data_IF_225408199532
#
_entry.id   IF_225408199532
#
_cell.length_a   1.000
_cell.length_b   1.000
_cell.length_c   1.000
_cell.angle_alpha   90.00
_cell.angle_beta   90.00
_cell.angle_gamma   90.00
#
_symmetry.space_group_name_H-M   'P 1'
#
loop_
_entity.id
_entity.type
_entity.pdbx_description
1 polymer ?
#
# COMPACT_ATOMS: atom_id res chain seq x y z
N UNK A 1 -2.80 -20.36 15.75
CA UNK A 1 -2.16 -20.03 14.57
C UNK A 1 -2.06 -18.52 15.10
N UNK A 2 -0.57 -17.97 15.40
CA UNK A 2 -0.18 -16.39 16.38
C UNK A 2 -1.10 -15.14 15.57
N UNK A 3 -1.97 -14.05 16.51
CA UNK A 3 -2.14 -13.34 15.40
C UNK A 3 -1.47 -12.36 14.85
N UNK A 4 -0.40 -12.19 15.51
CA UNK A 4 0.91 -11.48 14.98
C UNK A 4 1.56 -11.69 13.61
N UNK A 5 1.31 -13.51 13.52
CA UNK A 5 2.17 -13.26 12.28
C UNK A 5 1.27 -12.86 10.82
N UNK A 6 0.05 -13.64 10.95
CA UNK A 6 -1.13 -12.86 10.27
C UNK A 6 -1.25 -11.05 9.83
N UNK A 7 -1.00 -10.48 11.67
CA UNK A 7 -0.80 -9.26 11.49
C UNK A 7 0.34 -8.82 10.60
N UNK A 8 1.43 -9.11 10.50
CA UNK A 8 2.71 -9.00 9.92
C UNK A 8 2.78 -9.34 8.34
N UNK A 9 1.74 -11.06 7.93
CA UNK A 9 1.96 -10.92 7.06
C UNK A 9 0.35 -9.93 5.98
N UNK A 10 -0.49 -9.64 6.45
CA UNK A 10 -1.37 -8.40 6.55
C UNK A 10 -0.64 -6.94 5.86
N UNK A 11 0.76 -7.04 6.74
CA UNK A 11 1.39 -5.97 6.45
C UNK A 11 2.21 -6.00 5.43
N UNK A 12 3.10 -7.17 5.48
CA UNK A 12 3.85 -7.41 3.90
C UNK A 12 3.29 -7.44 2.65
N UNK A 13 1.50 -7.98 2.81
CA UNK A 13 1.20 -7.74 1.27
C UNK A 13 0.96 -6.25 1.07
N UNK A 14 0.67 -5.45 2.05
CA UNK A 14 0.40 -4.02 1.41
C UNK A 14 1.76 -3.44 0.81
N UNK A 15 3.08 -4.07 1.68
CA UNK A 15 4.17 -3.20 1.48
C UNK A 15 4.36 -3.75 0.03
N UNK A 16 4.42 -5.18 -0.38
CA UNK A 16 4.53 -5.40 -1.74
C UNK A 16 3.75 -4.87 -3.05
N UNK A 17 2.86 -4.28 -2.44
CA UNK A 17 1.55 -3.86 -3.13
C UNK A 17 2.50 -2.41 -3.73
N UNK A 18 2.88 -1.85 -2.40
CA UNK A 18 3.10 -0.44 -2.46
C UNK A 18 4.52 -0.41 -3.38
N UNK A 19 5.47 -1.20 -3.26
CA UNK A 19 6.62 -1.67 -4.26
C UNK A 19 6.37 -1.70 -5.93
N UNK A 20 5.32 -2.53 -5.74
CA UNK A 20 5.21 -3.28 -7.20
C UNK A 20 4.50 -1.72 -7.52
N UNK A 21 3.58 -1.09 -7.09
CA UNK A 21 3.04 0.32 -7.44
C UNK A 21 4.24 1.67 -8.23
N UNK A 22 5.50 1.59 -7.22
CA UNK A 22 6.05 2.69 -7.53
C UNK A 22 6.95 2.11 -8.75
N UNK A 23 7.28 0.57 -8.91
CA UNK A 23 8.11 0.05 -10.00
C UNK A 23 7.01 0.33 -10.80
N UNK A 24 6.01 -0.40 -11.11
CA UNK A 24 5.28 0.16 -12.31
C UNK A 24 5.01 1.54 -12.67
N UNK A 25 4.97 2.29 -11.93
CA UNK A 25 5.01 4.39 -12.36
C UNK A 25 6.35 4.60 -12.45
N UNK A 26 7.20 4.26 -12.10
CA UNK A 26 8.57 4.27 -12.63
C UNK A 26 9.08 3.63 -14.17
N UNK A 27 8.50 2.02 -14.26
CA UNK A 27 9.06 1.95 -15.52
C UNK A 27 7.55 2.63 -16.22
N UNK A 28 6.63 2.56 -16.24
CA UNK A 28 6.02 3.95 -17.34
C UNK A 28 6.59 5.36 -17.69
N UNK A 29 6.78 5.99 -16.77
CA UNK A 29 7.90 7.57 -16.57
C UNK A 29 8.46 7.28 -17.59
N UNK A 30 9.93 5.88 -17.37
CA UNK A 30 11.16 5.82 -18.15
C UNK A 30 10.65 5.42 -19.59
N UNK A 31 9.58 5.05 -19.67
CA UNK A 31 9.36 4.24 -21.33
C UNK A 31 8.69 5.40 -21.94
N UNK A 32 7.64 6.06 -21.10
CA UNK A 32 6.94 7.17 -21.91
C UNK A 32 7.94 8.76 -22.02
N UNK A 33 8.56 9.04 -20.87
CA UNK A 33 9.69 9.92 -21.07
C UNK A 33 8.89 11.25 -20.41
N UNK A 34 7.50 10.98 -20.05
CA UNK A 34 6.89 12.15 -19.28
C UNK A 34 6.70 11.63 -17.59
N UNK A 35 6.90 12.95 -17.67
CA UNK A 35 7.02 13.17 -15.75
C UNK A 35 5.62 13.23 -15.49
N UNK A 36 4.57 13.50 -15.80
CA UNK A 36 3.37 13.61 -15.54
C UNK A 36 3.05 12.54 -14.68
N UNK A 37 3.59 11.20 -15.45
CA UNK A 37 2.86 9.64 -15.43
C UNK A 37 3.23 9.85 -13.37
N UNK A 38 4.11 10.44 -13.04
CA UNK A 38 4.27 10.18 -11.45
C UNK A 38 3.08 11.21 -10.73
N UNK A 39 1.98 11.46 -11.03
CA UNK A 39 0.98 11.80 -10.33
C UNK A 39 -0.01 10.11 -10.29
N UNK A 40 0.65 9.19 -10.82
CA UNK A 40 0.02 7.71 -10.56
C UNK A 40 0.19 7.59 -9.58
N UNK A 41 1.46 7.94 -8.60
CA UNK A 41 1.88 7.40 -7.38
C UNK A 41 1.15 7.88 -6.33
N UNK A 42 -0.05 9.18 -6.82
CA UNK A 42 -0.89 9.54 -5.87
C UNK A 42 -1.76 8.32 -5.74
N UNK A 43 -2.29 7.44 -6.51
CA UNK A 43 -3.05 6.31 -6.20
C UNK A 43 -2.68 5.44 -5.24
N UNK A 44 -0.88 5.12 -5.40
CA UNK A 44 -0.15 4.57 -4.35
C UNK A 44 -0.60 4.96 -3.08
N UNK A 45 -0.04 6.25 -2.66
CA UNK A 45 -0.49 7.36 -1.34
C UNK A 45 -1.16 6.91 -0.97
N UNK A 46 -2.80 7.24 -1.61
CA UNK A 46 -3.67 6.84 -1.08
C UNK A 46 -3.92 5.25 -0.60
N UNK A 47 -3.58 4.50 -1.04
CA UNK A 47 -3.56 3.04 -0.20
C UNK A 47 -2.95 3.09 0.71
N UNK A 48 -1.56 3.67 1.03
CA UNK A 48 -0.74 3.72 2.24
C UNK A 48 -2.00 4.35 3.05
N UNK A 49 -2.30 5.70 2.70
CA UNK A 49 -3.62 6.01 3.63
C UNK A 49 -4.89 5.56 4.33
N UNK A 50 -5.00 4.93 3.12
CA UNK A 50 -6.14 3.70 3.40
C UNK A 50 -5.56 3.26 4.20
N UNK A 51 -4.85 2.60 4.44
CA UNK A 51 -4.07 1.37 4.99
C UNK A 51 -3.95 1.82 6.72
N UNK A 52 -3.65 3.07 6.70
CA UNK A 52 -3.28 3.29 8.20
C UNK A 52 -4.40 3.45 8.90
N UNK A 53 -5.34 4.25 7.86
CA UNK A 53 -6.81 4.56 8.31
C UNK A 53 -7.09 3.55 9.16
N UNK A 54 -7.55 2.24 8.19
CA UNK A 54 -7.89 1.09 8.71
C UNK A 54 -7.36 0.66 10.13
N UNK A 55 -5.55 0.51 10.04
CA UNK A 55 -4.73 0.15 11.27
C UNK A 55 -5.05 0.90 12.19
N UNK A 56 -5.81 2.13 12.54
CA UNK A 56 -5.83 3.27 13.34
C UNK A 56 -7.25 2.82 13.88
N UNK A 57 -8.70 2.83 12.96
CA UNK A 57 -9.94 2.47 13.33
C UNK A 57 -10.04 1.04 13.87
N UNK A 58 -9.36 -0.04 12.95
CA UNK A 58 -9.37 -1.28 13.71
C UNK A 58 -8.61 -1.40 15.36
N UNK A 59 -8.16 -0.31 15.35
CA UNK A 59 -7.38 -0.29 16.81
C UNK A 59 -8.72 -0.03 17.72
N UNK A 60 -9.44 0.46 17.52
CA UNK A 60 -10.75 0.70 18.57
C UNK A 60 -12.26 -0.09 18.33
N UNK A 61 -11.78 -0.41 17.20
CA UNK A 61 -12.51 -1.97 16.66
C UNK A 61 -11.87 -2.85 16.66
N UNK A 62 -12.24 -3.84 17.78
CA UNK A 62 -11.90 -5.23 18.07
C UNK A 62 -11.90 -6.19 16.62
N UNK A 63 -11.12 -6.77 16.05
CA UNK A 63 -10.91 -7.33 15.10
C UNK A 63 -11.95 -9.09 15.45
N UNK A 64 -13.20 -8.64 15.06
CA UNK A 64 -14.52 -9.92 15.15
C UNK A 64 -13.85 -10.18 13.59
N UNK A 65 -13.57 -11.55 13.45
CA UNK A 65 -13.88 -12.29 12.83
C UNK A 65 -15.25 -12.88 11.90
#
# INVERSE_FOLDING_TARGET
>A
MCRIINFLLALLSRFLFAVHGVVTVWRVVAVKGEPLYWLLLMGVALLVVEMAVTIKCTRNAEWKW
#
